data_IF_028016695272
#
_entry.id   IF_028016695272
#
_cell.length_a   1.000
_cell.length_b   1.000
_cell.length_c   1.000
_cell.angle_alpha   90.00
_cell.angle_beta   90.00
_cell.angle_gamma   90.00
#
_symmetry.space_group_name_H-M   'P 1'
#
loop_
_entity.id
_entity.type
_entity.pdbx_description
1 polymer ?
#
# COMPACT_ATOMS: atom_id res chain seq x y z
N UNK A 1 -26.59 -9.02 -10.88
CA UNK A 1 -26.17 -8.18 -11.33
C UNK A 1 -24.36 -8.93 -10.98
N UNK A 2 -23.24 -9.28 -11.70
CA UNK A 2 -22.42 -9.81 -10.93
C UNK A 2 -21.38 -8.71 -10.51
N UNK A 3 -21.40 -8.95 -9.20
CA UNK A 3 -20.27 -8.26 -8.67
C UNK A 3 -18.96 -9.19 -8.62
N UNK A 4 -18.20 -8.62 -9.89
CA UNK A 4 -16.75 -9.26 -10.32
C UNK A 4 -15.48 -8.58 -9.27
N UNK A 5 -14.75 -9.19 -9.02
CA UNK A 5 -13.11 -9.13 -8.97
C UNK A 5 -12.20 -9.17 -9.63
N UNK A 6 -12.02 -7.94 -10.05
CA UNK A 6 -11.01 -7.97 -11.30
C UNK A 6 -9.79 -8.62 -10.59
N UNK A 7 -9.23 -9.59 -11.53
CA UNK A 7 -8.07 -9.90 -10.85
C UNK A 7 -6.82 -10.12 -12.27
N UNK A 8 -5.59 -9.76 -11.96
CA UNK A 8 -4.63 -9.46 -12.96
C UNK A 8 -3.70 -10.77 -12.26
N UNK A 9 -3.12 -11.57 -13.49
CA UNK A 9 -2.46 -13.02 -13.46
C UNK A 9 -0.94 -12.61 -14.11
N UNK A 10 0.08 -12.40 -13.17
CA UNK A 10 1.42 -12.44 -13.87
C UNK A 10 2.12 -13.78 -13.41
N UNK A 11 3.33 -13.77 -14.72
CA UNK A 11 4.19 -14.97 -14.49
C UNK A 11 4.92 -15.09 -13.34
N UNK A 12 5.97 -15.76 -12.97
CA UNK A 12 6.63 -15.52 -11.83
C UNK A 12 8.54 -15.29 -12.24
N UNK A 13 8.16 -15.43 -13.70
CA UNK A 13 9.75 -15.50 -14.57
C UNK A 13 9.86 -14.17 -14.78
N UNK A 14 11.13 -13.60 -15.11
CA UNK A 14 11.93 -12.10 -16.11
C UNK A 14 11.24 -12.24 -17.44
N UNK A 15 10.90 -13.64 -18.35
CA UNK A 15 10.54 -13.49 -19.29
C UNK A 15 8.89 -12.96 -19.32
N UNK A 16 8.00 -13.46 -18.78
CA UNK A 16 6.87 -13.04 -18.89
C UNK A 16 6.98 -11.14 -18.75
N UNK A 17 7.69 -10.27 -18.48
CA UNK A 17 7.92 -9.42 -18.29
C UNK A 17 6.64 -8.04 -17.35
N UNK A 18 6.08 -7.15 -17.94
CA UNK A 18 5.11 -6.25 -17.02
C UNK A 18 3.25 -6.51 -17.47
N UNK A 19 3.13 -7.23 -18.83
CA UNK A 19 1.95 -7.15 -18.48
C UNK A 19 1.29 -8.75 -18.00
N UNK A 20 -0.08 -8.67 -17.73
CA UNK A 20 -0.71 -10.12 -17.28
C UNK A 20 -1.03 -10.75 -18.15
N UNK A 21 -0.22 -12.18 -17.69
CA UNK A 21 -0.84 -13.76 -18.45
C UNK A 21 -2.31 -13.95 -18.60
N UNK A 22 -3.06 -13.44 -17.56
CA UNK A 22 -4.43 -13.25 -17.96
C UNK A 22 -5.20 -11.77 -17.10
N UNK A 23 -6.42 -11.36 -17.33
CA UNK A 23 -7.47 -10.68 -16.72
C UNK A 23 -8.96 -11.16 -16.44
N UNK A 24 -8.98 -11.64 -15.02
CA UNK A 24 -10.05 -12.59 -14.94
C UNK A 24 -11.05 -11.82 -14.16
N UNK A 25 -12.04 -12.04 -13.99
CA UNK A 25 -13.08 -11.95 -13.36
C UNK A 25 -13.90 -12.77 -12.76
N UNK A 26 -13.84 -12.27 -11.03
CA UNK A 26 -13.94 -13.55 -10.03
C UNK A 26 -15.08 -13.15 -9.32
N UNK A 27 -15.60 -14.22 -8.52
CA UNK A 27 -16.60 -13.50 -7.22
C UNK A 27 -16.14 -12.94 -6.43
N UNK A 28 -16.40 -12.61 -5.72
CA UNK A 28 -16.07 -11.92 -4.01
C UNK A 28 -15.43 -12.95 -2.94
N UNK A 29 -16.89 -14.33 -3.29
CA UNK A 29 -16.38 -15.28 -2.50
C UNK A 29 -15.56 -16.28 -3.59
N UNK A 30 -15.12 -16.01 -4.36
CA UNK A 30 -14.07 -16.78 -5.64
C UNK A 30 -12.98 -17.66 -4.41
N UNK A 31 -13.41 -19.02 -4.57
CA UNK A 31 -12.44 -20.17 -3.40
C UNK A 31 -10.66 -20.46 -5.10
N UNK A 32 -9.92 -21.48 -4.33
CA UNK A 32 -9.08 -21.56 -5.60
C UNK A 32 -9.34 -22.05 -6.61
N UNK A 33 -10.35 -23.29 -6.78
CA UNK A 33 -11.32 -23.61 -7.69
C UNK A 33 -11.31 -22.88 -8.45
N UNK A 34 -12.16 -21.77 -8.17
CA UNK A 34 -12.64 -20.95 -9.18
C UNK A 34 -11.26 -19.97 -9.53
N UNK A 35 -10.83 -19.47 -9.28
CA UNK A 35 -9.23 -19.10 -9.56
C UNK A 35 -8.92 -19.67 -11.18
N UNK A 36 -8.74 -21.27 -10.09
CA UNK A 36 -8.25 -22.28 -11.40
C UNK A 36 -9.07 -22.55 -12.60
N UNK A 37 -10.28 -22.19 -12.65
CA UNK A 37 -10.97 -22.82 -13.89
C UNK A 37 -11.51 -21.21 -14.47
N UNK A 38 -10.79 -20.38 -13.85
CA UNK A 38 -11.38 -19.09 -14.30
C UNK A 38 -9.69 -18.89 -15.47
N UNK A 39 -8.81 -19.88 -15.37
CA UNK A 39 -7.63 -19.42 -16.14
C UNK A 39 -7.86 -20.25 -17.99
N UNK A 40 -6.94 -19.40 -18.53
CA UNK A 40 -6.96 -20.52 -19.91
C UNK A 40 -6.40 -21.64 -19.51
N UNK A 41 -7.22 -22.54 -20.84
CA UNK A 41 -6.74 -23.95 -20.52
C UNK A 41 -5.13 -24.28 -20.44
N UNK A 42 -4.72 -23.62 -21.63
CA UNK A 42 -3.08 -23.86 -21.63
C UNK A 42 -2.63 -23.34 -20.07
N UNK A 43 -3.15 -22.33 -19.39
CA UNK A 43 -2.60 -22.18 -17.96
C UNK A 43 -2.83 -23.10 -16.95
N UNK A 44 -4.18 -23.47 -16.66
CA UNK A 44 -4.58 -24.59 -15.97
C UNK A 44 -3.10 -25.35 -15.20
N UNK A 45 -2.86 -26.56 -16.42
CA UNK A 45 -2.23 -27.48 -16.19
C UNK A 45 -0.74 -26.88 -15.86
N UNK A 46 -0.08 -25.99 -15.87
CA UNK A 46 1.00 -25.25 -15.85
C UNK A 46 1.23 -24.93 -14.66
N UNK A 47 -0.13 -23.59 -13.54
CA UNK A 47 0.17 -23.10 -12.84
C UNK A 47 -0.54 -23.64 -11.78
N UNK A 48 -0.04 -24.00 -10.73
CA UNK A 48 -0.43 -24.54 -9.45
C UNK A 48 -0.77 -23.70 -8.19
N UNK A 49 -0.09 -22.54 -8.32
CA UNK A 49 0.10 -22.00 -7.11
C UNK A 49 0.29 -20.79 -7.51
N UNK A 50 0.17 -19.58 -6.22
CA UNK A 50 -0.26 -18.57 -6.61
C UNK A 50 0.18 -17.53 -5.22
N UNK A 51 0.72 -16.54 -5.23
CA UNK A 51 1.43 -15.44 -4.34
C UNK A 51 0.78 -13.94 -4.73
N UNK A 52 1.28 -13.33 -3.76
CA UNK A 52 1.08 -11.67 -3.63
C UNK A 52 2.24 -11.47 -3.53
N UNK A 53 2.95 -10.74 -4.43
CA UNK A 53 4.26 -10.06 -3.67
C UNK A 53 5.22 -11.25 -3.07
N UNK A 54 5.32 -12.34 -3.59
CA UNK A 54 5.99 -13.55 -3.30
C UNK A 54 5.62 -14.41 -2.61
N UNK A 55 4.43 -13.57 -1.43
CA UNK A 55 3.49 -14.53 -0.19
C UNK A 55 2.64 -15.63 -0.61
N UNK A 56 2.98 -16.58 -0.78
CA UNK A 56 2.51 -17.89 -1.07
C UNK A 56 0.17 -17.35 -0.60
N UNK A 57 -0.40 -17.75 -1.38
CA UNK A 57 -1.46 -17.69 -0.67
C UNK A 57 -2.12 -19.08 -0.53
N UNK A 58 -2.20 -19.36 0.47
CA UNK A 58 -2.84 -20.57 1.42
C UNK A 58 -4.27 -20.49 0.90
N UNK A 59 -4.71 -21.73 1.01
CA UNK A 59 -6.19 -22.01 0.27
C UNK A 59 -6.60 -22.91 1.87
N UNK A 60 -5.97 -23.02 3.11
CA UNK A 60 -5.60 -24.44 4.04
C UNK A 60 -6.99 -24.35 4.29
N UNK A 61 -7.77 -23.98 5.05
CA UNK A 61 -8.84 -24.02 5.57
C UNK A 61 -10.52 -23.97 4.54
N UNK A 62 -11.61 -24.99 4.89
CA UNK A 62 -12.85 -25.01 4.22
C UNK A 62 -13.42 -23.67 4.20
N UNK A 63 -14.20 -23.14 2.51
CA UNK A 63 -14.22 -21.88 2.86
C UNK A 63 -12.98 -20.27 3.02
N UNK A 64 -11.81 -20.66 2.63
CA UNK A 64 -10.89 -19.84 2.30
C UNK A 64 -10.90 -19.15 0.91
N UNK A 65 -11.44 -17.50 0.70
CA UNK A 65 -11.93 -16.78 -0.20
C UNK A 65 -10.29 -16.72 -0.99
N UNK A 66 -10.40 -15.96 -2.04
CA UNK A 66 -9.14 -15.41 -2.48
C UNK A 66 -8.50 -14.05 -1.57
N UNK A 67 -9.59 -13.02 -1.78
CA UNK A 67 -9.54 -12.59 -0.65
C UNK A 67 -8.63 -12.50 0.97
N UNK A 68 -9.75 -13.74 1.32
CA UNK A 68 -9.02 -13.80 2.87
C UNK A 68 -7.64 -14.48 2.81
N UNK A 69 -7.20 -15.29 1.74
CA UNK A 69 -5.67 -15.32 1.48
C UNK A 69 -4.80 -14.49 0.88
N UNK A 70 -5.19 -13.62 0.27
CA UNK A 70 -4.66 -12.22 0.09
C UNK A 70 -4.05 -11.24 1.32
N UNK A 71 -5.41 -11.24 1.83
CA UNK A 71 -5.15 -10.75 3.53
C UNK A 71 -4.01 -11.19 3.95
N UNK A 72 -4.21 -12.40 4.37
CA UNK A 72 -3.42 -13.32 5.32
C UNK A 72 -1.64 -12.92 4.59
N UNK A 73 -1.64 -13.06 3.54
CA UNK A 73 -0.36 -12.70 2.57
C UNK A 73 0.08 -11.21 2.70
N UNK A 74 -0.59 -10.42 2.96
CA UNK A 74 -0.12 -9.25 3.12
C UNK A 74 0.64 -8.33 4.10
N UNK A 75 1.29 -7.82 3.99
CA UNK A 75 2.33 -7.51 5.50
C UNK A 75 1.61 -5.95 5.75
N UNK A 76 0.52 -5.26 5.41
CA UNK A 76 -0.04 -4.73 5.72
C UNK A 76 -1.62 -4.52 6.58
N UNK A 77 -2.08 -4.53 7.61
CA UNK A 77 -3.38 -4.82 8.35
C UNK A 77 -4.27 -3.92 8.12
N UNK A 78 -4.57 -3.45 6.33
CA UNK A 78 -5.70 -2.84 5.30
C UNK A 78 -6.79 -3.40 5.55
N UNK A 79 -7.79 -3.00 5.81
CA UNK A 79 -9.37 -3.90 5.21
C UNK A 79 -9.31 -3.34 3.77
N UNK A 80 -8.64 -2.05 3.85
CA UNK A 80 -8.79 -1.11 1.84
C UNK A 80 -7.88 -1.77 0.74
N UNK A 81 -8.27 -2.34 -0.17
CA UNK A 81 -8.12 -2.98 -1.18
C UNK A 81 -8.09 -2.29 -2.65
N UNK A 82 -6.73 -2.13 -3.24
CA UNK A 82 -6.96 -1.58 -4.46
C UNK A 82 -6.63 -2.53 -5.74
N UNK A 83 -7.74 -2.21 -6.69
CA UNK A 83 -8.42 -2.94 -7.65
C UNK A 83 -7.63 -2.87 -8.90
N UNK A 84 -7.09 -3.80 -10.22
CA UNK A 84 -7.23 -4.88 -9.95
C UNK A 84 -6.17 -5.70 -8.92
N UNK A 85 -6.54 -6.64 -8.60
CA UNK A 85 -5.48 -7.75 -7.19
C UNK A 85 -4.69 -7.81 -8.27
N UNK A 86 -3.33 -7.74 -8.23
CA UNK A 86 -2.22 -8.56 -8.84
C UNK A 86 -1.91 -9.53 -8.61
N UNK A 87 -1.64 -10.65 -8.81
CA UNK A 87 -1.29 -12.15 -8.17
C UNK A 87 -0.30 -12.56 -9.11
N UNK A 88 0.78 -12.96 -8.61
CA UNK A 88 1.60 -13.93 -9.62
C UNK A 88 1.35 -15.58 -9.41
N UNK A 89 1.72 -15.97 -10.32
CA UNK A 89 0.92 -17.32 -10.61
C UNK A 89 2.44 -17.80 -11.28
N UNK A 90 2.91 -19.50 -10.51
CA UNK A 90 4.21 -19.90 -10.16
C UNK A 90 3.94 -21.72 -10.77
N UNK A 91 4.71 -22.19 -11.65
CA UNK A 91 4.23 -23.15 -12.17
C UNK A 91 4.92 -24.53 -10.92
N UNK A 92 6.10 -23.85 -10.23
CA UNK A 92 6.06 -25.01 -9.06
C UNK A 92 6.09 -24.51 -7.49
N UNK A 93 5.95 -25.15 -6.44
CA UNK A 93 6.21 -24.50 -5.09
C UNK A 93 7.21 -23.91 -4.58
N UNK A 94 7.99 -23.66 -5.19
CA UNK A 94 9.62 -23.26 -4.74
C UNK A 94 9.12 -21.83 -3.63
N UNK A 95 8.16 -21.01 -3.04
CA UNK A 95 7.90 -20.57 -2.05
C UNK A 95 7.04 -21.44 -1.04
N UNK A 96 6.09 -22.39 -1.28
CA UNK A 96 5.31 -22.86 -0.23
C UNK A 96 5.94 -23.19 0.82
N UNK A 97 6.96 -22.96 1.55
CA UNK A 97 7.81 -23.36 2.79
C UNK A 97 8.38 -21.82 3.28
N UNK A 98 8.27 -20.76 2.80
CA UNK A 98 8.82 -19.56 3.42
C UNK A 98 7.95 -19.00 4.49
N UNK A 99 8.19 -19.20 5.49
CA UNK A 99 7.92 -18.94 6.87
C UNK A 99 7.35 -17.66 7.13
N UNK A 100 6.37 -17.48 6.73
CA UNK A 100 5.37 -16.29 6.42
C UNK A 100 4.69 -16.30 7.56
N UNK A 101 4.45 -15.40 9.09
CA UNK A 101 3.57 -15.29 9.64
C UNK A 101 2.28 -14.84 9.45
N UNK A 102 1.58 -16.30 9.16
CA UNK A 102 0.02 -16.03 8.80
C UNK A 102 -0.93 -15.18 9.35
N UNK A 103 -1.21 -14.65 9.06
CA UNK A 103 -2.10 -13.57 10.49
C UNK A 103 -3.28 -14.40 10.99
N UNK A 104 -3.79 -14.77 11.80
CA UNK A 104 -4.56 -15.95 12.24
C UNK A 104 -5.96 -14.68 12.30
N UNK A 105 -5.96 -13.32 12.53
CA UNK A 105 -7.22 -12.68 12.54
C UNK A 105 -7.27 -12.14 11.11
N UNK A 106 -8.52 -12.57 10.70
CA UNK A 106 -9.63 -11.91 9.58
C UNK A 106 -10.30 -10.31 10.41
N UNK A 107 -10.13 -9.15 10.09
CA UNK A 107 -11.14 -8.28 9.86
C UNK A 107 -12.38 -8.64 10.36
N UNK A 108 -13.17 -9.34 11.12
CA UNK A 108 -14.50 -9.61 11.58
C UNK A 108 -15.55 -7.87 11.42
N UNK A 109 -15.47 -7.78 10.08
CA UNK A 109 -16.77 -6.82 9.90
C UNK A 109 -18.15 -7.12 9.96
N UNK A 110 -19.16 -7.23 11.25
CA UNK A 110 -20.39 -7.94 10.89
C UNK A 110 -21.25 -6.84 10.11
N UNK A 111 -21.82 -7.51 9.00
CA UNK A 111 -22.36 -6.80 8.10
C UNK A 111 -23.83 -6.52 8.50
N UNK A 112 -24.07 -7.31 9.02
CA UNK A 112 -25.88 -7.21 9.90
C UNK A 112 -25.99 -6.18 10.48
N UNK A 113 -24.56 -6.06 11.36
CA UNK A 113 -24.62 -5.04 12.10
C UNK A 113 -24.51 -3.47 11.43
N UNK A 114 -23.63 -3.19 10.65
CA UNK A 114 -23.32 -2.17 9.29
C UNK A 114 -24.87 -1.78 8.97
N UNK A 115 -25.40 -2.44 8.36
CA UNK A 115 -26.59 -2.21 7.32
C UNK A 115 -27.35 -1.92 8.68
N UNK A 116 -28.09 -2.51 9.78
CA UNK A 116 -28.88 -2.13 10.73
C UNK A 116 -28.76 -0.78 11.05
N UNK A 117 -27.22 -0.10 11.56
CA UNK A 117 -26.74 0.78 11.50
C UNK A 117 -26.95 2.28 10.90
N UNK A 118 -26.91 1.52 9.26
CA UNK A 118 -26.90 2.68 8.29
C UNK A 118 -28.47 2.49 8.41
N UNK A 119 -29.25 2.09 8.34
CA UNK A 119 -30.89 1.67 7.79
C UNK A 119 -31.11 3.18 9.03
N UNK A 120 -30.86 2.54 9.91
CA UNK A 120 -31.56 3.67 11.00
C UNK A 120 -30.89 5.18 11.36
N UNK A 121 -29.61 5.44 10.43
CA UNK A 121 -29.32 6.85 10.48
C UNK A 121 -29.24 7.52 9.28
N UNK A 122 -29.06 7.00 8.19
CA UNK A 122 -29.51 7.05 6.61
C UNK A 122 -30.34 8.60 6.83
N UNK A 123 -30.06 9.61 5.62
CA UNK A 123 -30.72 10.18 4.93
C UNK A 123 -30.79 9.85 3.61
N UNK A 124 -33.07 9.75 3.28
CA UNK A 124 -32.88 8.71 1.83
C UNK A 124 -32.88 10.66 0.92
N UNK A 125 -32.87 10.43 -0.36
CA UNK A 125 -33.86 11.16 -1.38
C UNK A 125 -33.12 10.60 -2.82
N UNK A 126 -34.38 11.11 -3.39
CA UNK A 126 -34.81 10.79 -4.80
C UNK A 126 -34.50 11.44 -5.75
N UNK A 127 -33.52 10.67 -6.50
CA UNK A 127 -33.30 11.15 -8.02
C UNK A 127 -34.38 10.81 -9.01
N UNK A 128 -34.55 11.77 -10.37
CA UNK A 128 -34.79 11.33 -11.64
C UNK A 128 -34.08 11.40 -12.38
N UNK A 129 -33.50 10.33 -13.25
CA UNK A 129 -32.74 10.39 -13.90
C UNK A 129 -33.48 10.29 -15.58
N UNK A 130 -33.54 10.94 -16.62
CA UNK A 130 -33.54 11.29 -17.46
C UNK A 130 -33.42 10.03 -18.72
N UNK A 131 -34.06 9.53 -19.36
CA UNK A 131 -34.07 8.38 -20.14
C UNK A 131 -33.46 9.40 -21.77
N UNK A 132 -33.03 8.55 -22.40
CA UNK A 132 -32.40 9.05 -24.21
C UNK A 132 -31.94 11.01 -23.90
N UNK A 133 -30.99 10.94 -22.91
CA UNK A 133 -30.67 12.65 -22.60
C UNK A 133 -29.33 12.53 -23.32
N UNK A 134 -29.22 13.18 -24.60
CA UNK A 134 -27.81 13.65 -25.06
C UNK A 134 -26.83 14.47 -24.14
N UNK A 135 -27.09 14.52 -22.83
CA UNK A 135 -26.18 15.36 -22.30
C UNK A 135 -25.84 14.19 -20.51
N UNK A 136 -24.95 14.63 -20.27
CA UNK A 136 -24.97 14.62 -18.81
C UNK A 136 -25.29 14.96 -17.54
N UNK A 137 -26.06 14.07 -17.03
CA UNK A 137 -26.99 14.48 -15.50
C UNK A 137 -26.19 14.47 -14.24
N UNK A 138 -26.27 15.79 -13.67
CA UNK A 138 -25.44 15.62 -12.55
C UNK A 138 -26.60 16.15 -11.36
N UNK A 139 -26.70 15.27 -10.44
CA UNK A 139 -27.45 15.44 -8.98
C UNK A 139 -26.64 15.89 -7.81
N UNK A 140 -27.01 16.65 -7.10
CA UNK A 140 -26.20 17.14 -6.35
C UNK A 140 -26.96 16.83 -4.61
N UNK A 141 -26.51 15.96 -3.70
CA UNK A 141 -26.45 15.84 -1.98
C UNK A 141 -25.57 16.61 -1.25
N UNK A 142 -25.97 17.42 -0.35
CA UNK A 142 -24.71 18.35 0.06
C UNK A 142 -23.66 18.04 -0.27
N UNK A 143 -22.10 17.19 0.08
CA UNK A 143 -21.24 17.28 -0.34
C UNK A 143 -21.13 16.19 -1.64
N UNK A 144 -21.96 15.47 -1.53
CA UNK A 144 -22.27 14.22 -2.75
C UNK A 144 -22.65 14.25 -4.01
N UNK A 145 -21.91 14.23 -5.25
CA UNK A 145 -22.28 14.59 -6.37
C UNK A 145 -22.28 13.60 -7.68
N UNK A 146 -23.54 13.28 -8.24
CA UNK A 146 -23.60 11.99 -9.10
C UNK A 146 -23.60 12.80 -10.56
N UNK A 147 -23.11 11.81 -11.29
CA UNK A 147 -22.65 12.32 -12.56
C UNK A 147 -22.81 10.57 -13.65
N UNK A 148 -24.40 10.98 -13.95
CA UNK A 148 -24.78 9.79 -15.33
C UNK A 148 -24.22 10.52 -16.52
N UNK A 149 -23.70 10.02 -16.98
CA UNK A 149 -23.07 10.15 -18.51
C UNK A 149 -24.44 10.34 -19.79
N UNK A 150 -24.72 10.52 -20.24
CA UNK A 150 -25.57 10.98 -21.37
C UNK A 150 -25.85 9.70 -21.89
N UNK A 151 -27.13 9.29 -22.58
CA UNK A 151 -27.88 7.88 -22.90
C UNK A 151 -27.30 6.76 -22.40
N UNK A 152 -27.59 7.30 -20.59
CA UNK A 152 -26.99 6.70 -20.05
C UNK A 152 -28.22 4.98 -19.31
N UNK A 153 -29.46 5.54 -19.66
CA UNK A 153 -30.58 4.75 -19.78
C UNK A 153 -31.98 5.08 -20.99
N UNK A 154 -32.55 4.02 -20.97
CA UNK A 154 -33.60 4.00 -22.17
C UNK A 154 -34.74 4.97 -21.91
N UNK A 155 -34.95 4.55 -20.15
CA UNK A 155 -36.05 5.28 -19.87
C UNK A 155 -35.98 6.08 -18.58
N UNK A 156 -36.91 7.18 -18.21
CA UNK A 156 -36.67 7.75 -16.93
C UNK A 156 -36.47 6.93 -15.81
N UNK A 157 -35.29 7.48 -15.28
CA UNK A 157 -35.42 5.56 -14.12
C UNK A 157 -35.80 6.64 -12.56
N UNK A 158 -36.36 5.81 -11.37
CA UNK A 158 -36.39 6.43 -9.93
C UNK A 158 -35.23 5.90 -9.08
N UNK A 159 -33.79 6.67 -8.86
CA UNK A 159 -32.92 6.24 -7.95
C UNK A 159 -33.29 7.22 -7.11
N UNK A 160 -33.01 5.95 -5.58
CA UNK A 160 -32.65 6.69 -3.98
C UNK A 160 -31.14 6.49 -3.50
N UNK A 161 -31.24 7.53 -3.40
CA UNK A 161 -30.04 7.68 -2.35
C UNK A 161 -30.16 7.49 -1.21
N UNK A 162 -29.49 6.53 -0.02
CA UNK A 162 -29.52 6.66 1.52
C UNK A 162 -28.03 7.26 1.84
N UNK A 163 -27.47 7.82 2.82
CA UNK A 163 -26.75 8.60 2.92
C UNK A 163 -26.34 8.63 4.52
N UNK A 164 -25.30 8.84 4.89
CA UNK A 164 -24.95 9.94 6.06
C UNK A 164 -23.47 10.08 5.91
N UNK A 165 -23.38 11.58 6.20
CA UNK A 165 -22.63 12.44 6.49
C UNK A 165 -22.21 13.02 8.11
N UNK A 166 -21.48 12.87 8.64
CA UNK A 166 -21.45 13.43 9.83
C UNK A 166 -20.66 12.71 10.98
N UNK A 167 -20.57 12.93 12.22
CA UNK A 167 -19.94 12.01 13.55
C UNK A 167 -20.33 10.59 13.38
N UNK A 168 -21.70 10.53 13.55
CA UNK A 168 -21.77 9.02 13.27
C UNK A 168 -21.08 7.72 12.85
N UNK A 169 -20.27 8.25 11.78
CA UNK A 169 -19.50 7.34 10.70
C UNK A 169 -18.43 6.49 11.62
N UNK A 170 -17.96 7.06 12.77
CA UNK A 170 -17.24 6.37 13.72
C UNK A 170 -17.50 5.24 14.14
N UNK A 171 -19.15 4.98 14.26
CA UNK A 171 -19.63 3.77 14.20
C UNK A 171 -19.72 2.17 13.82
N UNK A 172 -19.32 3.10 12.32
CA UNK A 172 -18.68 1.52 11.30
C UNK A 172 -17.39 1.05 11.41
N UNK A 173 -16.61 1.32 11.91
CA UNK A 173 -14.66 0.87 12.03
C UNK A 173 -14.25 1.62 10.90
N UNK A 174 -14.78 2.67 10.34
CA UNK A 174 -14.24 3.66 9.01
C UNK A 174 -13.53 4.00 9.57
N UNK A 175 -12.05 4.42 10.07
CA UNK A 175 -11.88 5.81 9.76
C UNK A 175 -11.70 6.65 9.27
N UNK A 176 -11.53 7.90 9.14
CA UNK A 176 -11.76 9.13 8.38
C UNK A 176 -12.65 8.70 7.07
N UNK A 177 -13.52 8.01 7.40
CA UNK A 177 -14.52 8.00 6.76
C UNK A 177 -15.76 9.49 6.90
N UNK A 178 -15.86 10.26 5.67
CA UNK A 178 -16.40 11.15 5.65
C UNK A 178 -17.86 11.50 5.20
N UNK A 179 -18.43 10.18 4.14
CA UNK A 179 -19.71 9.91 3.82
C UNK A 179 -19.90 8.79 3.39
N UNK A 180 -20.55 7.64 3.93
CA UNK A 180 -20.90 6.20 3.76
C UNK A 180 -22.97 6.31 2.67
N UNK A 181 -22.72 5.66 1.74
CA UNK A 181 -24.09 5.83 0.91
C UNK A 181 -24.23 4.42 0.27
N UNK A 182 -25.81 4.05 -0.18
CA UNK A 182 -25.89 3.18 -0.37
C UNK A 182 -27.19 3.95 -1.99
N UNK A 183 -27.17 3.26 -3.29
CA UNK A 183 -27.76 3.76 -4.16
C UNK A 183 -28.75 2.68 -4.45
N UNK A 184 -30.12 2.43 -4.61
CA UNK A 184 -31.00 2.12 -5.18
C UNK A 184 -31.79 2.34 -6.47
N UNK A 185 -32.67 1.38 -7.00
CA UNK A 185 -33.40 1.60 -7.86
C UNK A 185 -34.72 0.83 -8.03
N UNK A 186 -35.75 1.54 -8.16
CA UNK A 186 -37.12 1.34 -8.00
C UNK A 186 -37.66 0.46 -9.34
N UNK A 187 -37.70 1.15 -10.21
CA UNK A 187 -37.80 0.37 -11.74
C UNK A 187 -36.63 -0.46 -11.95
N UNK A 188 -37.27 -1.94 -12.12
CA UNK A 188 -36.94 -2.93 -12.76
C UNK A 188 -36.37 -2.97 -14.00
N UNK A 189 -37.11 -2.18 -14.71
CA UNK A 189 -37.47 -1.99 -16.35
C UNK A 189 -36.13 -0.92 -17.26
N UNK A 190 -35.60 -0.31 -15.81
CA UNK A 190 -35.09 1.41 -16.39
C UNK A 190 -33.41 0.79 -15.85
N UNK A 191 -33.05 -0.28 -16.58
CA UNK A 191 -31.43 -0.66 -16.51
C UNK A 191 -30.68 0.75 -17.00
N UNK A 192 -29.36 0.85 -16.10
CA UNK A 192 -28.64 1.71 -16.45
C UNK A 192 -27.58 0.91 -17.52
N UNK A 193 -27.03 1.41 -19.09
CA UNK A 193 -26.06 1.39 -19.57
C UNK A 193 -24.66 1.65 -18.82
N UNK A 194 -24.64 2.63 -18.56
CA UNK A 194 -23.67 2.61 -17.75
C UNK A 194 -23.74 3.37 -16.53
N UNK A 195 -22.49 3.12 -15.31
CA UNK A 195 -22.95 3.44 -13.85
C UNK A 195 -21.99 4.64 -13.97
N UNK A 196 -23.01 5.56 -12.72
CA UNK A 196 -22.78 7.21 -12.62
C UNK A 196 -21.46 7.35 -11.76
N UNK A 197 -20.46 8.25 -12.69
CA UNK A 197 -19.35 9.22 -11.76
C UNK A 197 -19.84 9.44 -10.29
N UNK A 198 -18.96 9.13 -9.20
CA UNK A 198 -19.43 9.77 -7.82
C UNK A 198 -18.42 10.74 -7.46
N UNK A 199 -18.43 11.76 -6.64
CA UNK A 199 -16.97 12.84 -6.27
C UNK A 199 -18.45 12.90 -5.06
N UNK A 200 -17.11 13.10 -4.37
CA UNK A 200 -17.20 14.29 -2.67
C UNK A 200 -16.83 15.28 -3.10
N UNK A 201 -17.48 16.71 -3.15
CA UNK A 201 -16.91 17.74 -2.83
C UNK A 201 -16.79 18.64 -1.33
N UNK A 202 -15.39 19.09 -1.21
CA UNK A 202 -15.13 19.56 -0.15
C UNK A 202 -13.94 18.76 0.80
N UNK A 203 -13.54 17.54 0.24
CA UNK A 203 -12.27 16.78 0.82
C UNK A 203 -11.71 16.18 -0.34
N UNK A 204 -10.61 16.88 -1.19
CA UNK A 204 -9.54 16.76 -2.32
C UNK A 204 -8.98 15.17 -1.86
N UNK A 205 -9.35 14.48 -1.21
CA UNK A 205 -7.89 13.63 -0.14
C UNK A 205 -9.29 12.14 0.06
N UNK A 206 -10.50 12.39 -0.15
CA UNK A 206 -11.07 11.42 -0.09
C UNK A 206 -11.15 10.69 -1.39
N UNK A 207 -11.20 9.26 -1.08
CA UNK A 207 -11.39 8.23 -1.92
C UNK A 207 -12.98 7.34 -2.16
N UNK A 208 -13.20 6.86 -3.24
CA UNK A 208 -14.35 6.20 -3.21
C UNK A 208 -13.94 4.55 -2.93
N UNK A 209 -14.48 4.07 -1.83
CA UNK A 209 -14.32 2.73 -1.57
C UNK A 209 -15.68 2.33 -2.08
N UNK A 210 -15.47 0.86 -2.78
CA UNK A 210 -16.84 0.21 -2.73
C UNK A 210 -16.71 -0.96 -1.82
N UNK A 211 -17.76 -1.13 -0.91
CA UNK A 211 -17.96 -2.16 -0.20
C UNK A 211 -19.22 -3.46 -1.09
N UNK A 212 -18.59 -4.92 -1.61
CA UNK A 212 -19.18 -5.46 -2.12
C UNK A 212 -19.34 -6.85 -1.57
N UNK A 213 -20.74 -7.06 -1.24
CA UNK A 213 -21.18 -8.39 -0.49
C UNK A 213 -20.76 -9.39 -1.26
N UNK A 214 -20.42 -11.10 -0.83
CA UNK A 214 -19.94 -10.87 0.93
C UNK A 214 -18.89 -10.70 1.79
N UNK A 215 -17.74 -9.84 0.57
CA UNK A 215 -16.73 -9.53 1.33
C UNK A 215 -16.93 -8.97 2.54
N UNK A 216 -15.84 -8.97 3.65
CA UNK A 216 -15.62 -7.96 4.38
C UNK A 216 -14.37 -6.74 4.16
N UNK A 217 -13.93 -6.47 2.99
CA UNK A 217 -13.28 -5.03 2.50
C UNK A 217 -14.00 -4.58 1.53
N UNK A 218 -12.93 -3.37 1.42
CA UNK A 218 -13.49 -2.24 1.21
C UNK A 218 -12.61 -1.58 -0.37
N UNK A 219 -12.91 -1.75 -1.19
CA UNK A 219 -12.51 -1.62 -2.26
C UNK A 219 -12.18 0.24 -3.56
N UNK A 220 -11.30 0.08 -3.86
CA UNK A 220 -10.31 1.81 -4.37
C UNK A 220 -9.92 0.81 -5.67
N UNK A 221 -10.67 1.75 -6.68
CA UNK A 221 -9.52 1.83 -8.41
C UNK A 221 -8.94 2.69 -8.05
N UNK A 222 -7.63 2.75 -8.78
CA UNK A 222 -6.74 4.00 -8.88
C UNK A 222 -6.96 5.15 -9.70
N UNK A 223 -8.46 5.24 -10.42
CA UNK A 223 -8.68 5.95 -11.19
C UNK A 223 -9.39 6.70 -10.11
N UNK A 224 -8.74 8.35 -10.37
CA UNK A 224 -9.17 9.68 -9.92
C UNK A 224 -11.04 9.95 -10.02
N UNK A 225 -11.63 9.17 -11.34
CA UNK A 225 -12.36 9.44 -11.15
C UNK A 225 -13.19 7.72 -10.90
N UNK A 226 -14.38 8.09 -9.64
CA UNK A 226 -15.08 6.72 -9.23
C UNK A 226 -15.99 6.59 -9.50
N UNK A 227 -16.33 5.79 -10.95
CA UNK A 227 -17.21 5.59 -11.70
C UNK A 227 -18.21 4.36 -10.79
N UNK A 228 -19.21 4.30 -10.19
CA UNK A 228 -19.38 2.91 -9.56
C UNK A 228 -19.39 1.51 -10.39
N UNK A 229 -19.27 0.90 -8.90
CA UNK A 229 -18.70 -0.24 -9.81
C UNK A 229 -20.11 -1.19 -9.90
N UNK A 230 -20.86 -0.96 -9.24
CA UNK A 230 -22.57 -1.96 -8.88
C UNK A 230 -23.51 -0.54 -8.44
N UNK A 231 -24.67 -1.34 -8.50
CA UNK A 231 -25.48 -0.31 -7.64
C UNK A 231 -26.20 -1.46 -6.81
N UNK A 232 -26.88 -0.64 -5.80
CA UNK A 232 -27.36 -1.39 -4.45
C UNK A 232 -26.41 -1.78 -3.14
N UNK A 233 -25.01 -1.64 -3.53
CA UNK A 233 -24.05 -1.74 -2.98
C UNK A 233 -23.76 -0.69 -2.01
N UNK A 234 -23.16 -0.80 -0.73
CA UNK A 234 -22.27 -0.29 -0.03
C UNK A 234 -21.50 1.24 -0.27
N UNK A 235 -21.43 2.03 -0.06
CA UNK A 235 -19.94 2.93 -0.73
C UNK A 235 -20.05 3.97 -0.36
N UNK A 236 -18.17 3.84 0.00
CA UNK A 236 -17.49 4.93 1.18
C UNK A 236 -17.03 6.23 0.54
N UNK A 237 -16.60 7.28 0.63
CA UNK A 237 -15.79 8.07 0.77
C UNK A 237 -15.22 8.06 2.25
N UNK A 238 -13.51 8.17 1.87
CA UNK A 238 -12.60 7.46 2.72
C UNK A 238 -11.54 8.55 2.95
N UNK A 239 -11.51 9.82 3.62
CA UNK A 239 -10.45 10.47 3.79
C UNK A 239 -9.34 9.59 3.80
N UNK A 240 -8.16 9.97 2.85
CA UNK A 240 -6.45 9.48 3.13
C UNK A 240 -5.93 11.04 3.55
N UNK A 241 -4.84 10.47 4.31
CA UNK A 241 -4.01 11.19 5.52
C UNK A 241 -2.90 11.93 4.63
N UNK A 242 -2.81 12.71 3.92
CA UNK A 242 -1.64 13.74 4.12
C UNK A 242 -0.72 13.43 5.13
N UNK A 243 0.59 12.35 4.50
CA UNK A 243 1.54 12.32 5.38
C UNK A 243 2.68 13.65 4.61
N UNK A 244 2.46 13.20 3.47
CA UNK A 244 3.81 14.35 2.67
C UNK A 244 3.05 14.81 1.73
N UNK A 245 2.41 16.12 1.60
CA UNK A 245 1.15 16.90 1.06
C UNK A 245 1.50 16.44 -0.69
N UNK A 246 0.65 16.31 -1.40
CA UNK A 246 1.12 15.85 -3.50
C UNK A 246 2.20 14.64 -3.10
N UNK A 247 2.29 13.98 -2.37
CA UNK A 247 3.99 13.19 -2.28
C UNK A 247 3.61 11.50 -1.93
N UNK A 248 2.75 12.13 -0.48
CA UNK A 248 1.96 10.57 0.37
C UNK A 248 1.04 10.79 0.88
N UNK A 249 -0.06 9.82 0.01
CA UNK A 249 -1.07 10.16 1.14
C UNK A 249 -1.81 8.55 1.15
N UNK A 250 -2.15 8.16 2.40
CA UNK A 250 -2.45 6.86 2.85
C UNK A 250 -3.75 6.52 3.58
N UNK A 251 -4.28 5.72 3.33
CA UNK A 251 -5.84 5.19 4.11
C UNK A 251 -5.16 4.98 5.99
N UNK A 252 -5.71 5.69 6.80
CA UNK A 252 -5.56 6.06 8.16
C UNK A 252 -5.18 4.69 9.00
N UNK A 253 -5.47 3.73 8.16
CA UNK A 253 -5.28 1.82 9.16
C UNK A 253 -4.09 1.75 8.37
N UNK A 254 -3.59 1.77 7.42
CA UNK A 254 -1.66 1.72 7.22
C UNK A 254 -0.90 2.01 8.62
N UNK A 255 -1.06 3.03 9.30
CA UNK A 255 -0.72 3.42 10.39
C UNK A 255 -1.12 3.15 11.60
N UNK A 256 -0.53 3.83 12.44
CA UNK A 256 -1.18 3.71 14.05
C UNK A 256 -2.15 4.75 14.16
N UNK A 257 -3.39 4.31 14.55
CA UNK A 257 -4.76 4.88 14.56
C UNK A 257 -4.77 6.13 15.23
N UNK A 258 -4.17 6.10 16.33
CA UNK A 258 -4.19 7.55 17.26
C UNK A 258 -3.08 8.87 16.40
N UNK A 259 -2.46 8.40 15.59
CA UNK A 259 -1.89 9.10 14.54
C UNK A 259 -2.40 9.89 13.37
N UNK A 260 -3.74 9.29 13.71
CA UNK A 260 -4.50 10.32 12.28
C UNK A 260 -4.77 11.45 12.44
N UNK A 261 -4.53 12.53 13.05
CA UNK A 261 -4.80 14.15 13.51
C UNK A 261 -3.16 14.65 13.02
N UNK A 262 -2.16 13.62 13.46
CA UNK A 262 -1.13 14.36 13.57
C UNK A 262 0.03 13.36 12.78
N UNK A 263 -0.03 12.99 11.95
CA UNK A 263 0.68 11.64 11.19
C UNK A 263 2.49 11.58 11.50
N UNK A 264 3.15 12.54 11.90
CA UNK A 264 4.27 12.79 11.45
C UNK A 264 4.40 13.48 13.00
N UNK A 265 5.19 13.11 13.73
CA UNK A 265 6.10 13.68 15.23
C UNK A 265 7.52 13.81 14.67
N UNK A 266 8.17 14.49 15.34
CA UNK A 266 9.48 14.85 15.15
C UNK A 266 10.24 13.77 16.33
N UNK A 267 11.24 13.31 16.01
CA UNK A 267 12.06 12.45 17.06
C UNK A 267 13.56 12.88 16.43
N UNK A 268 14.75 12.88 17.64
CA UNK A 268 15.84 13.48 17.27
C UNK A 268 17.16 12.16 17.40
N UNK A 269 16.33 10.97 17.62
CA UNK A 269 17.37 9.59 17.73
C UNK A 269 16.78 8.62 16.44
N UNK A 270 17.67 7.95 15.89
CA UNK A 270 19.35 8.41 15.84
C UNK A 270 19.43 9.45 15.13
N UNK A 271 18.27 10.04 14.75
CA UNK A 271 18.90 11.33 13.93
C UNK A 271 17.43 12.49 13.82
N UNK A 272 17.74 13.90 13.42
CA UNK A 272 16.36 14.71 13.72
C UNK A 272 15.64 14.44 12.48
N UNK A 273 14.86 14.13 12.77
CA UNK A 273 13.46 13.57 11.86
C UNK A 273 12.47 13.86 11.61
N UNK A 274 11.06 13.94 10.91
CA UNK A 274 9.79 13.85 10.96
C UNK A 274 9.55 12.09 10.97
N UNK A 275 8.66 11.57 11.82
CA UNK A 275 8.49 10.01 11.49
C UNK A 275 7.05 9.88 11.72
N UNK A 276 7.15 8.83 10.89
CA UNK A 276 5.37 8.16 10.72
C UNK A 276 5.54 6.93 11.15
N UNK A 277 5.00 6.75 12.13
CA UNK A 277 4.41 5.02 13.47
C UNK A 277 4.02 4.44 12.50
N UNK A 278 4.36 3.52 11.89
CA UNK A 278 3.51 2.55 11.15
C UNK A 278 3.08 0.99 12.02
N UNK A 279 3.87 0.72 12.94
CA UNK A 279 3.72 -0.16 14.22
C UNK A 279 4.34 -0.01 14.89
N UNK A 280 4.28 -0.84 16.43
CA UNK A 280 5.46 -0.96 17.52
C UNK A 280 6.32 -2.28 17.13
N UNK A 281 7.42 -1.87 17.74
CA UNK A 281 8.75 -2.26 17.77
C UNK A 281 8.58 -4.20 18.24
N UNK A 282 8.57 -5.01 17.82
CA UNK A 282 8.28 -6.38 18.19
C UNK A 282 9.75 -7.04 18.48
N UNK A 283 10.32 -6.20 20.00
CA UNK A 283 12.13 -6.86 20.10
C UNK A 283 12.02 -8.49 20.16
N UNK A 284 10.91 -8.83 20.62
CA UNK A 284 11.11 -10.43 21.13
C UNK A 284 11.26 -11.40 19.64
N UNK A 285 10.33 -11.40 18.64
CA UNK A 285 10.52 -12.05 17.51
C UNK A 285 11.41 -11.17 16.12
N UNK A 286 11.66 -9.46 16.04
CA UNK A 286 12.53 -9.03 15.31
C UNK A 286 13.15 -8.00 16.37
N UNK A 287 14.43 -8.51 16.92
CA UNK A 287 15.78 -8.03 18.07
C UNK A 287 15.97 -6.45 17.37
N UNK A 288 16.40 -6.41 16.24
CA UNK A 288 17.55 -5.73 15.57
C UNK A 288 16.84 -4.56 14.72
N UNK A 289 16.88 -3.74 14.85
CA UNK A 289 17.19 -2.29 14.04
C UNK A 289 17.80 -2.47 12.97
N UNK A 290 17.32 -1.71 11.73
CA UNK A 290 17.54 -1.36 10.19
C UNK A 290 17.22 -0.44 9.30
N UNK A 291 17.82 0.05 8.20
CA UNK A 291 17.11 1.16 7.74
C UNK A 291 17.33 0.88 6.40
N UNK A 292 16.52 1.35 5.47
CA UNK A 292 16.39 1.09 3.93
C UNK A 292 15.91 2.46 3.57
N UNK A 293 16.83 3.17 2.84
CA UNK A 293 16.53 4.90 2.15
C UNK A 293 15.90 3.94 0.81
N UNK A 294 14.70 4.82 0.36
CA UNK A 294 13.97 4.55 -0.72
C UNK A 294 12.94 5.75 -1.32
N UNK A 295 12.77 5.68 -2.16
CA UNK A 295 12.16 7.13 -3.26
C UNK A 295 10.64 7.58 -2.34
N UNK A 296 10.40 8.53 -1.86
CA UNK A 296 8.65 8.80 -1.26
C UNK A 296 8.12 8.47 -2.11
N UNK A 297 8.24 8.08 -3.68
CA UNK A 297 6.65 7.64 -4.45
C UNK A 297 6.94 6.16 -4.34
N UNK A 298 7.62 5.53 -3.71
CA UNK A 298 7.63 3.62 -3.69
C UNK A 298 6.77 3.47 -2.20
N UNK A 299 7.13 4.25 -1.29
CA UNK A 299 6.22 4.06 0.40
C UNK A 299 5.37 3.51 0.32
N UNK A 300 4.16 4.25 -0.43
CA UNK A 300 3.33 3.53 -0.10
C UNK A 300 2.76 1.94 -0.60
N UNK A 301 3.81 1.63 -1.26
CA UNK A 301 3.56 0.14 -2.27
C UNK A 301 4.45 -0.78 -1.36
N UNK A 302 5.68 -0.20 -0.85
CA UNK A 302 6.44 -1.03 0.31
C UNK A 302 5.41 -1.10 1.82
N UNK A 303 4.61 -0.15 1.79
CA UNK A 303 3.62 -0.01 3.65
C UNK A 303 2.33 -1.28 2.93
N UNK A 304 2.08 -1.25 1.94
CA UNK A 304 1.21 -2.05 1.42
C UNK A 304 1.47 -3.88 0.87
N UNK A 305 3.09 -3.82 0.30
CA UNK A 305 3.39 -4.98 0.17
C UNK A 305 4.72 -5.42 1.02
N UNK A 306 5.07 -4.42 1.99
CA UNK A 306 6.51 -4.79 2.45
C UNK A 306 7.48 -4.88 1.32
N UNK A 307 8.89 -4.81 2.07
CA UNK A 307 9.84 -5.00 1.31
C UNK A 307 9.90 -6.39 0.66
N UNK A 308 10.06 -6.17 -0.72
CA UNK A 308 9.96 -7.41 -1.65
C UNK A 308 11.73 -7.82 -2.31
N UNK A 309 11.67 -8.72 -2.80
CA UNK A 309 12.62 -9.38 -3.44
C UNK A 309 12.32 -8.72 -4.49
N UNK A 310 13.73 -8.74 -5.05
CA UNK A 310 13.48 -8.58 -7.16
C UNK A 310 13.14 -9.06 -7.72
N UNK A 311 12.48 -8.87 -9.18
CA UNK A 311 11.33 -9.61 -9.68
C UNK A 311 10.29 -9.60 -9.42
N UNK A 312 9.81 -9.53 -7.87
CA UNK A 312 8.41 -9.58 -7.21
C UNK A 312 7.75 -8.95 -8.13
N UNK A 313 6.70 -9.15 -8.65
CA UNK A 313 4.96 -8.39 -9.14
C UNK A 313 4.35 -7.80 -7.40
N UNK A 314 4.65 -6.34 -7.33
CA UNK A 314 3.51 -6.33 -6.05
C UNK A 314 2.23 -5.84 -6.26
N UNK A 315 1.61 -5.13 -5.21
CA UNK A 315 -0.17 -5.08 -5.86
C UNK A 315 -0.26 -4.00 -6.73
N UNK A 316 0.49 -3.08 -7.08
CA UNK A 316 0.25 -1.87 -8.14
C UNK A 316 0.53 -2.78 -9.75
N UNK A 317 0.92 -4.22 -9.64
CA UNK A 317 1.06 -4.82 -10.71
C UNK A 317 2.49 -4.63 -11.64
N UNK A 318 3.58 -3.65 -11.10
CA UNK A 318 4.79 -3.43 -11.29
C UNK A 318 5.56 -4.64 -10.68
N UNK A 319 6.53 -4.89 -11.88
CA UNK A 319 7.38 -5.76 -11.29
C UNK A 319 8.66 -5.00 -10.92
N UNK A 320 9.62 -5.18 -9.46
CA UNK A 320 10.27 -4.51 -9.07
C UNK A 320 11.48 -5.48 -9.59
N UNK A 321 12.30 -4.45 -9.96
CA UNK A 321 13.41 -4.62 -10.82
C UNK A 321 14.85 -3.42 -10.36
N UNK A 322 15.90 -3.79 -10.24
CA UNK A 322 17.05 -3.29 -9.88
C UNK A 322 17.05 -2.05 -11.23
N UNK A 323 17.36 -0.63 -10.30
CA UNK A 323 17.61 0.32 -11.28
C UNK A 323 18.59 0.42 -12.79
N UNK A 324 18.15 0.83 -13.44
CA UNK A 324 19.02 0.72 -14.90
C UNK A 324 20.43 0.83 -14.69
N UNK A 325 20.90 1.61 -13.66
CA UNK A 325 22.71 2.22 -13.52
C UNK A 325 22.58 0.92 -12.36
N UNK A 326 22.41 0.34 -11.72
CA UNK A 326 22.52 -0.55 -10.82
C UNK A 326 23.36 -1.94 -11.33
N UNK A 327 23.83 -2.73 -10.45
CA UNK A 327 24.54 -3.87 -11.47
C UNK A 327 23.08 -4.93 -11.19
N UNK A 328 23.35 -5.63 -12.72
CA UNK A 328 22.31 -6.39 -13.02
C UNK A 328 22.01 -7.67 -12.33
N UNK A 329 20.81 -8.00 -12.32
CA UNK A 329 20.67 -9.55 -11.48
C UNK A 329 21.47 -10.63 -12.51
N UNK A 330 22.13 -12.30 -11.48
CA UNK A 330 22.57 -12.86 -12.19
C UNK A 330 23.84 -12.54 -12.06
N UNK A 331 24.61 -11.39 -12.37
CA UNK A 331 25.42 -10.99 -12.42
C UNK A 331 26.43 -11.60 -10.58
N UNK A 332 27.73 -11.38 -10.63
CA UNK A 332 28.20 -11.41 -9.70
C UNK A 332 29.26 -10.50 -9.21
N UNK A 333 29.47 -9.70 -8.17
CA UNK A 333 29.57 -8.91 -7.78
C UNK A 333 30.32 -8.73 -6.46
N UNK A 334 31.45 -8.14 -6.35
CA UNK A 334 32.39 -8.35 -4.96
C UNK A 334 32.13 -9.54 -4.07
N UNK A 335 32.20 -10.69 -4.80
CA UNK A 335 32.42 -12.00 -4.34
C UNK A 335 31.03 -12.49 -3.88
N UNK A 336 29.72 -12.17 -4.37
CA UNK A 336 28.85 -12.79 -4.01
C UNK A 336 27.81 -12.90 -5.14
N UNK A 337 27.84 -14.37 -5.44
CA UNK A 337 26.43 -14.48 -7.06
C UNK A 337 25.64 -13.51 -7.11
N UNK A 338 24.88 -13.57 -7.75
CA UNK A 338 23.29 -12.91 -8.08
C UNK A 338 23.34 -11.76 -6.94
N UNK A 339 24.43 -10.93 -7.05
CA UNK A 339 24.88 -9.60 -6.16
C UNK A 339 23.48 -9.25 -5.91
N UNK A 340 22.39 -8.80 -6.70
CA UNK A 340 21.23 -7.80 -6.52
C UNK A 340 19.90 -8.30 -6.69
N UNK A 341 20.21 -10.15 -5.62
CA UNK A 341 19.06 -10.13 -5.91
C UNK A 341 18.75 -10.28 -4.27
N UNK A 342 18.87 -9.35 -3.62
CA UNK A 342 18.38 -9.38 -2.24
C UNK A 342 17.93 -8.08 -1.68
N UNK A 343 16.94 -8.12 -0.24
CA UNK A 343 16.88 -6.90 0.10
C UNK A 343 18.13 -6.38 0.97
N UNK A 344 18.55 -4.94 0.46
CA UNK A 344 19.03 -4.12 1.49
C UNK A 344 18.73 -3.66 2.51
N UNK A 345 19.01 -3.62 4.05
CA UNK A 345 19.22 -2.84 4.60
C UNK A 345 20.62 -2.78 5.37
N UNK A 346 20.31 -1.51 6.26
CA UNK A 346 21.59 -1.41 7.05
C UNK A 346 21.52 -0.98 8.51
N UNK A 347 22.39 -1.54 9.93
CA UNK A 347 21.99 -0.80 10.68
C UNK A 347 23.05 0.22 11.25
N UNK A 348 22.70 1.36 10.29
CA UNK A 348 23.38 2.46 9.97
C UNK A 348 22.62 3.66 9.23
N UNK A 349 21.70 4.29 9.69
CA UNK A 349 20.78 5.69 9.24
C UNK A 349 21.52 6.31 8.08
N UNK A 350 23.29 6.37 8.37
CA UNK A 350 24.11 7.26 7.83
C UNK A 350 24.14 6.54 6.33
N UNK A 351 25.05 5.53 6.69
CA UNK A 351 25.20 4.64 5.57
C UNK A 351 24.04 4.40 4.43
N UNK A 352 22.49 4.20 5.10
CA UNK A 352 21.46 4.20 4.19
C UNK A 352 21.00 5.62 3.47
N UNK A 353 21.88 6.28 4.45
CA UNK A 353 21.70 7.98 3.81
C UNK A 353 22.54 8.74 2.57
N UNK A 354 23.63 7.77 2.20
CA UNK A 354 24.70 8.05 0.93
C UNK A 354 23.82 8.46 -0.17
N UNK A 355 23.77 9.31 -1.21
CA UNK A 355 23.02 9.62 -2.38
C UNK A 355 23.48 8.20 -2.73
N UNK A 356 24.52 7.42 -3.04
CA UNK A 356 24.64 6.22 -3.61
C UNK A 356 23.30 5.63 -3.67
N UNK A 357 22.51 5.33 -2.29
CA UNK A 357 21.48 4.60 -1.86
C UNK A 357 19.99 5.57 -1.96
N UNK A 358 20.04 6.69 -1.22
CA UNK A 358 19.24 7.31 -0.57
C UNK A 358 18.81 8.47 -2.06
N UNK A 359 17.27 8.34 -2.43
CA UNK A 359 16.82 9.53 -3.25
C UNK A 359 16.11 10.58 -2.75
N UNK A 360 16.66 11.68 -3.17
CA UNK A 360 15.82 12.73 -1.83
C UNK A 360 14.61 13.69 -2.75
N UNK A 361 13.95 13.96 -1.74
CA UNK A 361 12.96 14.96 -2.58
C UNK A 361 12.58 16.18 -1.98
N UNK A 362 11.92 17.16 -2.43
CA UNK A 362 12.06 18.61 -1.54
C UNK A 362 10.41 19.02 -1.34
N UNK A 363 9.96 19.53 -0.06
CA UNK A 363 8.88 19.25 0.62
C UNK A 363 9.29 20.95 1.40
N UNK A 364 8.49 21.97 1.35
CA UNK A 364 8.56 22.92 2.22
C UNK A 364 9.72 23.98 2.14
N UNK A 365 10.57 24.09 1.14
CA UNK A 365 11.94 24.40 0.78
C UNK A 365 12.90 23.85 1.30
N UNK A 366 12.62 22.50 2.16
CA UNK A 366 13.64 21.72 2.38
C UNK A 366 13.96 20.37 1.65
N UNK A 367 14.84 19.85 1.87
CA UNK A 367 15.32 18.62 0.95
C UNK A 367 15.15 17.31 2.13
N UNK A 368 14.49 16.25 1.78
CA UNK A 368 14.79 15.47 2.59
C UNK A 368 14.69 13.89 1.95
N UNK A 369 14.90 12.82 2.61
CA UNK A 369 15.33 11.59 2.39
C UNK A 369 14.40 11.10 3.08
N UNK A 370 13.54 9.32 2.03
CA UNK A 370 12.51 9.08 2.60
C UNK A 370 13.37 7.48 3.54
N UNK A 371 13.38 7.49 4.47
CA UNK A 371 14.01 6.02 5.14
C UNK A 371 12.92 5.35 6.30
N UNK A 372 13.00 3.68 5.25
CA UNK A 372 11.88 3.05 6.37
C UNK A 372 12.85 2.59 7.81
N UNK A 373 12.48 2.14 8.80
CA UNK A 373 12.78 1.91 9.73
C UNK A 373 12.44 0.44 10.33
N UNK A 374 13.35 -0.70 9.94
CA UNK A 374 12.50 -1.59 10.12
C UNK A 374 13.02 -2.61 11.06
N UNK A 375 12.04 -3.34 11.91
CA UNK A 375 13.30 -4.61 12.53
C UNK A 375 13.27 -5.74 11.89
N UNK A 376 14.54 -6.64 12.20
CA UNK A 376 15.16 -7.33 11.28
C UNK A 376 15.17 -8.79 12.48
N UNK A 377 14.33 -9.95 12.19
CA UNK A 377 14.93 -11.25 12.45
C UNK A 377 15.83 -11.43 13.03
N UNK A 378 16.84 -12.15 13.91
CA UNK A 378 17.74 -12.75 14.44
C UNK A 378 17.99 -13.07 13.39
N UNK A 379 19.56 -13.63 12.67
CA UNK A 379 20.24 -14.78 11.59
C UNK A 379 19.12 -14.44 10.57
N UNK A 380 18.90 -13.78 10.10
CA UNK A 380 17.94 -13.88 8.82
C UNK A 380 18.80 -13.26 7.72
N UNK A 381 20.21 -12.39 7.71
CA UNK A 381 20.41 -11.77 7.56
C UNK A 381 21.97 -12.28 7.44
N UNK A 382 22.74 -11.21 6.03
CA UNK A 382 24.32 -11.69 5.98
C UNK A 382 24.71 -9.91 5.82
N UNK A 383 25.78 -9.85 6.85
CA UNK A 383 26.23 -8.89 7.13
C UNK A 383 27.44 -8.81 6.04
N UNK A 384 27.77 -7.92 5.59
CA UNK A 384 28.90 -7.37 4.62
C UNK A 384 29.37 -6.30 5.34
N UNK A 385 31.00 -5.92 4.30
CA UNK A 385 31.77 -4.69 4.51
C UNK A 385 30.49 -3.54 3.59
N UNK A 386 31.43 -2.18 4.07
CA UNK A 386 30.53 -1.18 2.99
C UNK A 386 31.01 -1.51 1.60
N UNK A 387 29.62 -1.61 0.11
CA UNK A 387 30.13 -1.73 -1.12
C UNK A 387 30.25 -0.10 -1.32
N UNK A 388 29.81 0.95 -0.98
CA UNK A 388 30.05 2.16 -1.26
C UNK A 388 31.28 2.78 -1.15
N UNK A 389 32.21 2.55 -2.02
CA UNK A 389 33.72 3.08 -2.46
C UNK A 389 34.28 3.99 -1.88
N UNK A 390 33.10 5.38 -2.07
CA UNK A 390 32.88 7.07 -1.78
C UNK A 390 32.62 7.33 -0.04
N UNK A 391 32.29 6.21 0.63
CA UNK A 391 31.37 6.10 1.57
C UNK A 391 32.23 6.85 2.74
N UNK A 392 31.95 8.30 3.40
CA UNK A 392 32.93 8.28 4.53
C UNK A 392 32.11 7.86 5.69
N UNK A 393 32.40 6.71 6.84
CA UNK A 393 32.02 6.15 7.76
C UNK A 393 31.47 7.52 8.83
N UNK A 394 30.56 7.14 9.55
CA UNK A 394 30.00 8.17 10.64
C UNK A 394 30.82 7.38 12.26
N UNK A 395 30.80 8.35 12.59
CA UNK A 395 31.90 7.55 14.32
C UNK A 395 31.46 5.73 14.70
N UNK A 396 29.92 5.75 14.88
CA UNK A 396 29.30 4.84 15.34
C UNK A 396 29.17 3.49 14.11
N UNK A 397 29.58 3.66 12.81
CA UNK A 397 29.51 2.42 12.23
C UNK A 397 30.27 1.66 11.94
N UNK A 398 29.81 0.41 11.93
CA UNK A 398 31.03 -0.80 11.65
C UNK A 398 31.13 -0.76 9.85
N UNK A 399 31.87 -0.37 9.44
CA UNK A 399 32.26 -0.96 8.30
C UNK A 399 32.22 -1.76 7.56
N UNK A 400 32.95 -3.50 8.29
CA UNK A 400 32.86 -4.36 8.22
C UNK A 400 31.89 -5.19 8.34
N UNK A 401 30.73 -4.81 8.62
CA UNK A 401 29.68 -5.25 8.80
C UNK A 401 28.22 -4.39 8.65
N UNK A 402 28.23 -3.25 7.61
CA UNK A 402 27.60 -1.81 7.73
C UNK A 402 26.38 -2.44 6.41
N UNK A 403 26.10 -3.78 5.83
CA UNK A 403 25.51 -3.52 4.21
C UNK A 403 24.59 -5.25 4.99
N UNK A 404 23.20 -5.16 5.40
CA UNK A 404 22.74 -6.16 5.63
C UNK A 404 21.85 -6.78 4.66
N UNK A 405 22.02 -7.70 3.99
CA UNK A 405 21.64 -8.26 2.94
C UNK A 405 20.33 -9.73 3.76
N UNK A 406 19.13 -9.26 3.15
CA UNK A 406 18.12 -11.05 3.26
C UNK A 406 17.76 -11.33 2.18
N UNK A 407 17.08 -13.07 2.33
CA UNK A 407 16.88 -13.10 0.75
C UNK A 407 14.90 -13.70 1.18
N UNK A 408 14.96 -13.56 2.65
CA UNK A 408 13.50 -13.92 2.92
C UNK A 408 12.74 -12.24 3.49
N UNK A 409 11.80 -11.89 2.91
CA UNK A 409 10.98 -10.36 2.92
C UNK A 409 10.35 -10.78 4.39
N UNK A 410 10.24 -12.43 4.85
CA UNK A 410 8.95 -12.14 6.26
C UNK A 410 9.98 -11.93 7.39
N UNK A 411 11.30 -12.02 7.42
CA UNK A 411 12.23 -11.74 8.15
C UNK A 411 12.41 -10.14 8.63
N UNK A 412 11.56 -9.00 8.27
CA UNK A 412 11.56 -7.79 8.18
C UNK A 412 10.44 -7.17 8.46
N UNK A 413 10.19 -6.68 9.00
CA UNK A 413 8.61 -5.90 9.91
C UNK A 413 9.33 -4.10 9.12
N UNK A 414 8.65 -3.72 8.90
CA UNK A 414 7.85 -2.07 8.83
C UNK A 414 7.90 -1.38 9.90
N UNK A 415 8.67 -0.77 10.62
CA UNK A 415 8.29 0.33 11.97
C UNK A 415 7.59 1.15 11.89
N UNK A 416 8.37 2.46 11.17
CA UNK A 416 8.33 3.60 10.83
C UNK A 416 8.85 4.01 9.44
N UNK A 417 8.19 4.98 8.74
CA UNK A 417 9.10 6.20 7.58
C UNK A 417 9.46 7.15 8.49
N UNK A 418 10.39 7.45 8.02
CA UNK A 418 11.86 8.79 8.72
C UNK A 418 11.97 9.72 7.47
N UNK A 419 11.33 10.99 7.44
CA UNK A 419 11.68 12.06 6.58
C UNK A 419 12.56 12.81 7.25
N UNK A 420 14.24 12.34 6.83
CA UNK A 420 15.32 12.92 7.24
C UNK A 420 16.24 13.87 6.84
N UNK A 421 16.00 15.27 7.19
CA UNK A 421 16.36 16.68 6.23
C UNK A 421 18.19 16.51 5.78
N UNK A 422 18.16 16.77 4.76
CA UNK A 422 19.73 16.27 4.11
C UNK A 422 20.41 17.26 4.93
N UNK A 423 20.25 18.67 6.09
CA UNK A 423 21.22 19.20 6.13
C UNK A 423 21.56 18.41 7.62
N UNK A 424 20.92 17.66 8.28
CA UNK A 424 21.33 17.14 9.84
C UNK A 424 22.22 15.98 9.29
N UNK A 425 22.00 15.40 8.21
CA UNK A 425 23.41 14.18 7.67
C UNK A 425 24.91 14.90 7.32
N UNK A 426 24.90 16.64 6.78
CA UNK A 426 25.90 17.07 7.03
C UNK A 426 26.76 17.35 8.06
N UNK A 427 25.60 17.82 9.28
CA UNK A 427 25.87 17.95 10.68
C UNK A 427 26.42 16.85 11.64
N UNK A 428 26.08 15.62 11.08
CA UNK A 428 26.72 14.12 11.46
C UNK A 428 27.93 13.84 10.96
N UNK A 429 28.16 14.09 9.86
CA UNK A 429 29.12 14.19 8.88
C UNK A 429 30.59 14.78 9.86
N UNK A 430 30.70 15.74 10.92
CA UNK A 430 31.41 16.39 11.33
C UNK A 430 32.04 16.40 12.54
N UNK A 431 32.40 15.27 13.37
CA UNK A 431 32.77 15.22 14.60
C UNK A 431 33.88 15.67 14.84
N UNK A 432 33.96 17.29 15.24
CA UNK A 432 35.00 18.12 15.59
C UNK A 432 35.59 19.62 14.53
N UNK A 433 35.04 20.39 14.55
CA UNK A 433 35.68 21.88 14.75
C UNK A 433 36.47 21.66 15.93
N UNK A 434 37.83 21.74 16.29
CA UNK A 434 38.31 22.01 17.46
C UNK A 434 38.01 23.41 17.44
N UNK A 435 37.42 23.29 18.85
CA UNK A 435 37.37 25.17 19.48
C UNK A 435 38.82 25.79 19.19
N UNK A 436 38.49 26.91 18.64
CA UNK A 436 39.64 27.69 18.12
C UNK A 436 40.40 27.49 19.67
N UNK A 437 42.04 27.41 20.19
CA UNK A 437 42.30 27.62 21.09
C UNK A 437 42.30 29.43 21.37
N UNK A 438 42.32 29.68 21.66
CA UNK A 438 42.66 31.15 21.88
C UNK A 438 43.69 31.75 22.15
N UNK A 439 44.38 31.37 21.24
CA UNK A 439 45.78 32.28 21.48
C UNK A 439 45.77 34.22 21.89
N UNK A 440 45.77 34.50 23.44
CA UNK A 440 45.83 35.62 23.77
C UNK A 440 46.89 36.36 23.08
N UNK A 441 46.41 37.46 21.99
CA UNK A 441 47.62 38.43 21.33
C UNK A 441 48.65 39.01 22.43
N UNK A 442 48.21 39.23 23.54
CA UNK A 442 48.67 39.83 24.43
C UNK A 442 49.23 39.67 25.55
N UNK A 443 50.34 38.43 25.50
CA UNK A 443 51.43 37.88 26.09
C UNK A 443 52.87 38.26 25.54
N UNK A 444 52.91 40.12 25.95
CA UNK A 444 54.73 40.57 26.21
C UNK A 444 54.71 40.62 27.48
N UNK A 445 56.23 40.25 27.83
CA UNK A 445 57.13 40.29 29.11
C UNK A 445 57.08 39.10 29.89
#
# INVERSE_FOLDING_TARGET
ENNFLAVHLYGDDAKSGNEPLAKLQLSYNATYADLVDAMPKSMRNLYRYFSIARRPLHFDKDGTTLLSAVYRARCATTNFFRLPLCIAAHERAHYGSSGHILRNDLPIVDMRDVYRKFSSKCRSSLMNVRGNLDKNQTFMFEALSFTFPSNCTDYDARVDIDYIMSQDLDLFNLQECVCLFQIKYHDKSAKLKDMPMVSFNGERNARLYNWVQPSSYWFCYKTQHARLIAIGGMHAFVRHIYIIPSLLNLPSDLFIQNASRNPLYNRNTPLPCQCLKVREHDKKDFPHIAYHATSIITIESILMDGLVMPDTVVSSGLRICPPINHISRGTTAFGIKDFSNAIFVTPSIHYCSDPGYAVSFTHEDKRFIAVLECSIKEKSFRSLPSMVLTYVPHSDDNIKEIEWRLTNPADIEIISVLFIPIVSLITAANPGRPKKSGANPNSVT
#
